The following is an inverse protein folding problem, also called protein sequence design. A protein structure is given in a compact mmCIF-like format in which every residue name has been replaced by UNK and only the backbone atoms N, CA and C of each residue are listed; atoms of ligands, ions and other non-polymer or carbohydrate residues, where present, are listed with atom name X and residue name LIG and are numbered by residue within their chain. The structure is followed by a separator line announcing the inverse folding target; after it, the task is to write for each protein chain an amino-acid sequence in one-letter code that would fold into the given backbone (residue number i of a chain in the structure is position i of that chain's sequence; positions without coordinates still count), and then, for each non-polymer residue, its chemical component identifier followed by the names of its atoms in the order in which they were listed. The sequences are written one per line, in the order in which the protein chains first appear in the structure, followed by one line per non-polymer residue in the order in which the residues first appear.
data_IF_254308674397
#
_entry.id   IF_254308674397
#
_cell.length_a   1.000
_cell.length_b   1.000
_cell.length_c   1.000
_cell.angle_alpha   90.00
_cell.angle_beta   90.00
_cell.angle_gamma   90.00
#
_symmetry.space_group_name_H-M   'P 1'
#
loop_
_entity.id
_entity.type
_entity.pdbx_description
1 polymer ?
#
# COMPACT_ATOMS: atom_id res chain seq x y z
N UNK A 1 70.16 16.10 58.32
CA UNK A 1 69.42 15.72 57.61
C UNK A 1 67.94 16.04 57.71
N UNK A 2 67.40 16.38 56.75
CA UNK A 2 65.91 16.53 56.82
C UNK A 2 65.12 16.42 54.95
N UNK A 3 64.79 15.00 55.07
CA UNK A 3 64.39 14.66 53.61
C UNK A 3 62.77 15.37 53.50
N UNK A 4 62.96 16.06 52.46
CA UNK A 4 61.35 16.52 51.98
C UNK A 4 60.79 15.58 51.14
N UNK A 5 59.22 14.87 51.61
CA UNK A 5 58.59 14.29 50.13
C UNK A 5 58.01 15.34 49.40
N UNK A 6 58.06 15.29 48.63
CA UNK A 6 57.42 16.18 47.44
C UNK A 6 55.65 14.84 47.14
N UNK A 7 54.76 15.13 47.43
CA UNK A 7 53.44 14.59 46.39
C UNK A 7 53.17 15.68 45.45
N UNK A 8 53.58 14.65 44.24
CA UNK A 8 52.84 14.73 43.09
C UNK A 8 51.06 14.64 42.95
N UNK A 9 50.34 15.39 42.80
CA UNK A 9 48.89 15.62 42.66
C UNK A 9 48.51 15.20 41.10
N UNK A 10 48.31 14.15 40.99
CA UNK A 10 48.07 14.36 39.06
C UNK A 10 46.76 14.53 39.14
N UNK A 11 46.47 15.34 38.37
CA UNK A 11 45.08 15.71 37.78
C UNK A 11 45.09 15.00 36.19
N UNK A 12 43.42 13.88 36.67
CA UNK A 12 43.41 13.65 35.45
C UNK A 12 42.14 13.59 34.89
N UNK A 13 42.42 14.41 33.91
CA UNK A 13 41.38 14.66 32.74
C UNK A 13 40.50 13.83 32.20
N UNK A 14 39.10 13.75 32.66
CA UNK A 14 38.44 12.36 31.93
C UNK A 14 37.47 13.41 30.95
N UNK A 15 38.26 12.88 29.66
CA UNK A 15 37.76 13.66 28.63
C UNK A 15 36.25 12.61 27.86
N UNK A 16 35.04 13.08 28.74
CA UNK A 16 33.63 12.16 27.93
C UNK A 16 33.48 12.54 26.62
N UNK A 17 33.95 11.51 26.06
CA UNK A 17 33.35 10.97 24.46
C UNK A 17 31.70 11.19 25.10
N UNK A 18 30.98 12.45 24.47
CA UNK A 18 29.75 13.15 24.41
C UNK A 18 29.44 12.15 22.46
N UNK A 19 29.02 10.60 22.47
CA UNK A 19 28.51 10.16 21.16
C UNK A 19 27.31 10.85 21.41
N UNK A 20 27.02 11.86 20.09
CA UNK A 20 26.48 12.53 19.38
C UNK A 20 25.61 11.56 18.62
N UNK A 21 24.32 10.58 19.51
CA UNK A 21 23.42 9.86 18.56
C UNK A 21 22.92 10.48 17.25
N UNK A 22 23.32 10.81 16.19
CA UNK A 22 22.70 11.45 15.34
C UNK A 22 21.55 10.63 15.22
N UNK A 23 20.07 11.36 15.05
CA UNK A 23 19.01 10.70 14.91
C UNK A 23 18.83 10.46 13.61
N UNK A 24 18.62 8.63 13.69
CA UNK A 24 18.83 8.31 11.70
C UNK A 24 17.53 9.03 11.18
N UNK A 25 17.47 9.47 9.95
CA UNK A 25 16.93 9.91 9.13
C UNK A 25 15.95 8.45 8.94
N UNK A 26 14.24 9.13 9.08
CA UNK A 26 13.20 8.13 8.66
C UNK A 26 13.93 7.22 7.27
N UNK A 27 13.60 6.24 6.91
CA UNK A 27 14.03 5.78 5.79
C UNK A 27 13.27 6.32 4.28
N UNK A 28 11.59 6.57 4.65
CA UNK A 28 11.26 6.95 3.55
C UNK A 28 9.92 8.00 4.52
N UNK A 29 9.83 9.40 3.64
CA UNK A 29 8.89 10.33 4.32
C UNK A 29 8.23 10.96 2.74
N UNK A 30 7.23 11.41 2.94
CA UNK A 30 6.15 11.71 2.16
C UNK A 30 6.70 13.08 1.54
N UNK A 31 6.80 14.10 0.63
CA UNK A 31 7.25 15.36 0.01
C UNK A 31 6.42 15.87 1.39
N UNK A 32 7.31 17.33 1.73
CA UNK A 32 6.27 18.52 2.27
C UNK A 32 5.29 18.88 1.02
N UNK A 33 4.11 19.43 2.06
CA UNK A 33 2.90 19.78 1.26
C UNK A 33 1.83 18.86 1.59
N UNK A 34 2.26 17.36 1.46
CA UNK A 34 1.02 16.66 1.64
C UNK A 34 0.22 16.10 3.29
N UNK A 35 -0.96 15.80 3.38
CA UNK A 35 -1.40 15.89 4.87
C UNK A 35 -0.75 14.29 4.76
N UNK A 36 -0.60 13.80 6.19
CA UNK A 36 -0.20 12.64 6.34
C UNK A 36 -0.71 12.77 7.69
N UNK A 37 -1.75 11.25 7.81
CA UNK A 37 -2.52 10.93 8.87
C UNK A 37 -1.77 9.43 9.69
N UNK A 38 -1.36 9.41 11.11
CA UNK A 38 -1.25 7.87 11.67
C UNK A 38 -2.64 7.34 11.68
N UNK A 39 -3.07 6.17 10.94
CA UNK A 39 -3.77 5.39 11.00
C UNK A 39 -4.75 4.78 12.33
N UNK A 40 -3.91 5.09 12.99
CA UNK A 40 -4.31 4.84 14.92
C UNK A 40 -3.79 5.86 15.71
N UNK A 41 -4.48 6.10 16.63
CA UNK A 41 -4.21 7.69 17.61
C UNK A 41 -3.32 7.14 18.74
N UNK A 42 -3.18 5.85 18.79
CA UNK A 42 -1.51 5.38 19.58
C UNK A 42 -1.31 3.97 18.84
N UNK A 43 -0.92 3.38 19.22
CA UNK A 43 -0.21 1.38 18.92
C UNK A 43 -1.48 0.89 18.31
N UNK A 44 -1.07 0.47 17.02
CA UNK A 44 -1.68 -0.17 16.26
C UNK A 44 -2.31 -1.41 16.62
N UNK A 45 -3.12 -1.89 16.58
CA UNK A 45 -3.69 -3.17 17.50
C UNK A 45 -2.89 -4.37 16.77
N UNK A 46 -2.13 -5.26 17.99
CA UNK A 46 -1.35 -6.37 17.77
C UNK A 46 0.10 -5.66 17.22
N UNK A 47 -0.01 -4.51 17.57
CA UNK A 47 1.23 -3.99 17.44
C UNK A 47 2.87 -4.89 18.07
N UNK A 48 4.10 -5.94 17.07
CA UNK A 48 4.71 -6.24 18.12
C UNK A 48 5.71 -4.54 19.01
N UNK A 49 5.88 -5.21 20.02
CA UNK A 49 6.79 -4.33 21.09
C UNK A 49 7.86 -3.83 20.26
N UNK A 50 8.33 -4.74 19.73
CA UNK A 50 10.39 -4.64 19.27
C UNK A 50 10.60 -4.62 17.98
N UNK A 51 9.24 -4.04 17.00
CA UNK A 51 9.86 -4.19 15.88
C UNK A 51 11.25 -3.61 15.29
N UNK A 52 12.46 -3.79 14.74
CA UNK A 52 13.36 -2.79 13.86
C UNK A 52 12.85 -1.68 13.39
N UNK A 53 13.75 -0.13 13.79
CA UNK A 53 13.47 1.08 13.20
C UNK A 53 12.90 1.02 11.49
N UNK A 54 11.73 1.50 11.23
CA UNK A 54 11.93 1.68 9.28
C UNK A 54 13.28 1.71 9.03
N UNK A 55 13.24 1.46 7.62
CA UNK A 55 14.50 0.93 7.00
C UNK A 55 14.45 0.60 5.13
N UNK A 56 15.06 1.82 4.44
CA UNK A 56 15.01 1.28 3.30
C UNK A 56 15.88 -0.13 2.74
N UNK A 57 15.55 -0.92 2.28
CA UNK A 57 16.46 -2.18 2.60
C UNK A 57 16.61 -2.48 0.80
N UNK A 58 16.51 -1.19 0.05
CA UNK A 58 17.29 -1.16 -1.44
C UNK A 58 18.49 -1.34 -1.30
N UNK A 59 19.04 -2.26 -2.28
CA UNK A 59 20.52 -2.60 -2.29
C UNK A 59 21.09 -2.33 -3.78
N UNK A 60 22.47 -1.80 -4.43
CA UNK A 60 22.97 -2.37 -5.09
C UNK A 60 22.75 -3.28 -6.35
N UNK A 61 22.32 -4.68 -5.53
CA UNK A 61 22.28 -5.75 -6.31
C UNK A 61 20.87 -6.21 -7.26
N UNK A 62 19.99 -4.88 -6.25
CA UNK A 62 18.64 -5.16 -6.63
C UNK A 62 18.19 -4.88 -7.95
N UNK A 63 17.37 -5.82 -8.69
CA UNK A 63 16.97 -5.14 -10.10
C UNK A 63 16.37 -3.96 -10.32
N UNK A 64 16.72 -3.73 -11.38
CA UNK A 64 15.88 -1.88 -11.73
C UNK A 64 14.75 -1.64 -12.57
N UNK A 65 13.24 -1.45 -11.98
CA UNK A 65 12.63 -1.54 -13.25
C UNK A 65 12.47 -0.39 -14.04
N UNK A 66 12.64 -0.81 -15.20
CA UNK A 66 12.85 0.32 -16.22
C UNK A 66 13.62 1.10 -16.43
N UNK A 67 15.00 0.89 -15.83
CA UNK A 67 16.77 1.03 -15.86
C UNK A 67 16.32 1.99 -14.32
N UNK A 68 15.33 2.21 -13.25
CA UNK A 68 15.31 2.57 -12.23
C UNK A 68 15.42 1.81 -10.79
N UNK A 69 16.34 2.50 -9.73
CA UNK A 69 16.00 1.43 -8.58
C UNK A 69 14.54 1.99 -7.78
N UNK A 70 13.91 1.23 -6.93
CA UNK A 70 13.08 1.37 -6.16
C UNK A 70 13.10 1.67 -4.78
N UNK A 71 12.18 2.23 -4.09
CA UNK A 71 12.68 2.29 -2.58
C UNK A 71 11.64 0.78 -1.93
N UNK A 72 12.49 0.26 -1.05
CA UNK A 72 11.65 -1.22 -0.51
C UNK A 72 11.68 -0.85 1.19
N UNK A 73 10.81 -0.11 1.58
CA UNK A 73 10.33 0.29 2.72
C UNK A 73 10.10 -0.90 3.45
N UNK A 74 11.17 -1.47 4.48
CA UNK A 74 10.29 -2.66 5.76
C UNK A 74 9.99 -1.75 6.98
N UNK A 75 10.03 -3.36 7.72
CA UNK A 75 9.77 -2.70 9.40
C UNK A 75 9.17 -1.60 9.36
N UNK A 76 8.06 -1.17 8.74
CA UNK A 76 6.55 -0.25 8.96
C UNK A 76 5.79 -1.12 10.46
N UNK A 77 6.04 -0.03 11.45
CA UNK A 77 5.23 -0.33 12.89
C UNK A 77 4.29 0.72 13.32
N UNK A 78 4.52 1.58 12.31
CA UNK A 78 3.40 3.13 12.93
C UNK A 78 2.79 3.24 11.20
N UNK A 79 1.68 2.57 10.88
CA UNK A 79 1.11 2.74 9.37
C UNK A 79 0.51 4.24 9.81
N UNK A 80 0.46 5.02 8.42
CA UNK A 80 -0.06 6.31 8.06
C UNK A 80 -0.83 6.18 6.63
N UNK A 81 -1.49 7.06 6.53
CA UNK A 81 -1.77 7.76 4.92
C UNK A 81 -1.46 8.62 4.66
N UNK A 82 -1.32 8.85 3.40
CA UNK A 82 -0.70 10.27 3.00
C UNK A 82 -1.80 11.15 1.81
N UNK A 83 -2.13 12.21 1.99
CA UNK A 83 -3.25 12.63 1.12
C UNK A 83 -2.60 13.24 0.25
N UNK A 84 -2.70 12.63 -1.31
CA UNK A 84 -1.84 13.57 -2.65
C UNK A 84 -3.39 14.12 -3.51
N UNK A 85 -2.89 15.28 -3.43
CA UNK A 85 -4.73 16.20 -3.89
C UNK A 85 -4.13 16.37 -5.20
N UNK A 86 -4.86 16.14 -6.16
CA UNK A 86 -5.00 17.12 -7.55
C UNK A 86 -4.41 18.07 -7.45
N UNK A 87 -3.35 19.25 -8.59
CA UNK A 87 -3.32 20.66 -8.42
C UNK A 87 -4.29 21.26 -9.43
N UNK A 88 -5.04 20.63 -10.27
CA UNK A 88 -5.90 21.03 -11.23
C UNK A 88 -7.79 20.47 -10.37
N UNK A 89 -8.16 20.45 -11.63
CA UNK A 89 -9.70 20.20 -11.26
C UNK A 89 -9.86 18.97 -10.90
N UNK A 90 -10.70 18.73 -9.63
CA UNK A 90 -10.60 17.46 -9.01
C UNK A 90 -12.19 16.55 -9.10
N UNK A 91 -12.32 15.48 -9.34
CA UNK A 91 -13.18 14.60 -9.90
C UNK A 91 -14.38 14.46 -8.52
N UNK A 92 -13.64 14.72 -7.40
CA UNK A 92 -14.23 14.26 -6.47
C UNK A 92 -14.26 12.48 -6.06
N UNK A 93 -13.29 11.83 -6.76
CA UNK A 93 -13.18 10.56 -6.47
C UNK A 93 -11.82 10.27 -6.14
N UNK A 94 -11.96 9.10 -4.68
CA UNK A 94 -10.45 9.08 -4.08
C UNK A 94 -10.30 7.46 -4.34
N UNK A 95 -8.86 7.55 -4.33
CA UNK A 95 -8.40 6.23 -4.85
C UNK A 95 -7.05 5.54 -2.64
N UNK A 96 -8.16 4.66 -2.15
CA UNK A 96 -6.70 4.57 -1.60
C UNK A 96 -5.79 3.17 -2.39
N UNK A 97 -4.15 3.75 -2.47
CA UNK A 97 -3.18 2.74 -2.70
C UNK A 97 -2.24 2.34 -1.93
N UNK A 98 -2.51 0.81 -2.07
CA UNK A 98 -1.84 0.01 -1.62
C UNK A 98 -0.45 -0.62 -2.13
N UNK A 99 0.99 -0.15 -1.69
CA UNK A 99 2.04 -0.74 -2.44
C UNK A 99 2.38 -2.28 -2.41
N UNK A 100 2.90 -2.83 -3.18
CA UNK A 100 3.25 -4.13 -3.02
C UNK A 100 4.59 -4.72 -2.10
N UNK A 101 5.05 -5.88 -2.19
CA UNK A 101 6.45 -6.21 -1.50
C UNK A 101 6.37 -7.58 -1.03
N UNK A 102 5.08 -8.68 -1.30
CA UNK A 102 5.21 -9.78 -0.85
C UNK A 102 4.89 -9.85 0.48
N UNK A 103 3.89 -8.52 1.56
CA UNK A 103 3.89 -8.22 2.86
C UNK A 103 5.51 -8.02 3.60
N UNK A 104 6.55 -8.09 2.97
CA UNK A 104 7.70 -7.61 3.75
C UNK A 104 8.23 -6.60 3.80
N UNK A 105 8.12 -5.48 2.69
CA UNK A 105 8.80 -4.31 2.46
C UNK A 105 7.28 -4.08 1.45
N UNK A 106 7.31 -2.26 1.65
CA UNK A 106 6.25 -1.82 0.58
C UNK A 106 7.78 -0.90 -1.00
N UNK A 107 6.81 -1.03 -1.64
CA UNK A 107 7.37 -0.68 -2.56
C UNK A 107 7.07 1.05 -2.78
N UNK A 108 7.11 1.73 -2.00
CA UNK A 108 6.70 2.84 -1.54
C UNK A 108 6.71 3.92 -2.78
N UNK A 109 7.72 3.85 -3.33
CA UNK A 109 7.74 5.27 -4.82
C UNK A 109 6.73 4.68 -5.52
N UNK A 110 7.54 3.10 -6.52
CA UNK A 110 7.26 2.53 -7.96
C UNK A 110 5.61 2.77 -7.64
N UNK A 111 5.35 2.09 -6.38
CA UNK A 111 4.00 1.30 -6.28
C UNK A 111 2.57 2.40 -5.52
N UNK A 112 3.36 3.29 -5.16
CA UNK A 112 3.40 4.61 -3.93
C UNK A 112 2.85 5.76 -4.67
N UNK A 113 4.37 6.52 -4.59
CA UNK A 113 4.24 8.31 -5.54
C UNK A 113 3.84 7.97 -6.29
N UNK A 114 4.48 7.36 -7.60
CA UNK A 114 3.66 7.10 -9.21
C UNK A 114 3.14 7.07 -9.49
N UNK A 115 1.83 6.24 -8.52
CA UNK A 115 0.54 6.01 -8.69
C UNK A 115 -0.37 7.05 -8.59
N UNK A 116 0.08 7.93 -7.50
CA UNK A 116 -0.15 9.41 -7.13
C UNK A 116 -0.20 10.21 -7.98
N UNK A 117 0.72 10.06 -8.20
CA UNK A 117 1.04 11.50 -9.27
C UNK A 117 0.25 11.08 -10.97
N UNK A 118 0.34 10.07 -11.16
CA UNK A 118 -0.69 9.65 -11.95
C UNK A 118 -2.26 9.81 -12.01
N UNK A 119 -2.87 9.49 -10.83
CA UNK A 119 -4.52 9.51 -10.49
C UNK A 119 -4.33 11.07 -10.54
N UNK A 120 -3.53 11.81 -9.21
CA UNK A 120 -3.63 13.54 -9.70
C UNK A 120 -3.86 13.85 -10.64
N UNK A 121 -2.82 13.64 -12.10
CA UNK A 121 -2.96 14.07 -13.05
C UNK A 121 -4.38 13.55 -14.12
N UNK A 122 -5.01 12.43 -13.59
CA UNK A 122 -6.00 12.05 -13.87
C UNK A 122 -7.61 13.01 -13.07
N UNK A 123 -7.18 14.08 -12.14
CA UNK A 123 -7.99 14.41 -11.37
C UNK A 123 -8.84 13.82 -9.80
N UNK A 124 -7.61 12.76 -9.56
CA UNK A 124 -8.43 11.72 -8.55
C UNK A 124 -7.40 12.06 -7.28
N UNK A 125 -8.09 12.32 -6.75
CA UNK A 125 -7.19 12.18 -4.75
C UNK A 125 -6.65 10.80 -4.74
N UNK A 126 -5.55 10.65 -4.71
CA UNK A 126 -4.70 9.41 -4.34
C UNK A 126 -4.40 9.60 -2.32
N UNK A 127 -4.80 8.82 -2.06
CA UNK A 127 -4.32 8.46 -0.46
C UNK A 127 -3.55 7.02 -0.78
N UNK A 128 -2.12 7.39 -0.10
CA UNK A 128 -1.05 6.14 -0.27
C UNK A 128 -0.96 5.83 0.90
N UNK A 129 -1.11 4.31 1.56
CA UNK A 129 -0.96 3.83 2.94
C UNK A 129 -0.03 3.37 2.97
N UNK A 130 1.12 3.75 3.52
CA UNK A 130 2.02 2.82 4.22
C UNK A 130 1.50 1.77 5.56
N UNK A 131 0.62 0.67 4.99
CA UNK A 131 0.55 -0.32 5.94
C UNK A 131 1.69 -0.78 6.93
N UNK A 132 0.94 -1.74 7.74
CA UNK A 132 1.85 -2.59 8.56
C UNK A 132 2.75 -4.02 7.40
N UNK A 133 4.40 -3.60 8.13
CA UNK A 133 4.93 -4.65 7.34
C UNK A 133 6.29 -5.27 8.50
N UNK A 134 6.57 -6.55 8.56
CA UNK A 134 6.34 -7.91 7.68
C UNK A 134 5.26 -8.33 8.11
N UNK A 135 4.82 -9.72 7.28
CA UNK A 135 3.87 -10.27 7.82
C UNK A 135 3.86 -11.60 7.39
N UNK A 136 3.68 -12.50 7.72
CA UNK A 136 4.05 -13.92 7.75
C UNK A 136 3.14 -14.96 6.73
N UNK A 137 2.58 -13.72 5.06
CA UNK A 137 1.84 -14.47 4.39
C UNK A 137 0.55 -13.78 4.04
N UNK A 138 -0.34 -14.03 3.08
CA UNK A 138 -1.64 -13.74 2.79
C UNK A 138 -2.62 -13.62 4.03
N UNK A 139 -3.93 -13.38 3.59
CA UNK A 139 -4.99 -13.22 4.58
C UNK A 139 -4.98 -14.94 5.17
N UNK A 140 -4.95 -15.24 6.53
CA UNK A 140 -5.16 -14.50 7.58
C UNK A 140 -4.00 -13.87 8.40
N UNK A 141 -2.87 -14.68 7.77
CA UNK A 141 -1.58 -13.94 8.27
C UNK A 141 -1.69 -12.65 8.39
N UNK A 142 -1.54 -12.34 6.73
CA UNK A 142 -1.64 -10.62 6.95
C UNK A 142 -2.99 -9.62 7.63
N UNK A 143 -3.65 -10.18 8.85
CA UNK A 143 -4.46 -9.84 9.29
C UNK A 143 -3.96 -7.99 9.61
N UNK A 144 -2.98 -7.78 10.19
CA UNK A 144 -2.58 -6.47 10.48
C UNK A 144 -2.37 -5.61 9.19
N UNK A 145 -1.87 -5.75 7.99
CA UNK A 145 -2.32 -4.93 7.00
C UNK A 145 -3.76 -4.60 6.86
N UNK A 146 -4.36 -5.93 6.92
CA UNK A 146 -6.35 -5.59 6.57
C UNK A 146 -6.53 -4.77 7.27
N UNK A 147 -6.58 -5.12 8.43
CA UNK A 147 -7.00 -3.98 9.49
C UNK A 147 -6.60 -2.46 9.02
N UNK A 148 -5.19 -2.46 8.67
CA UNK A 148 -5.25 -0.70 8.56
C UNK A 148 -5.72 -0.59 6.94
N UNK A 149 -5.61 -1.39 6.34
CA UNK A 149 -6.17 -0.82 4.95
C UNK A 149 -8.12 -0.98 5.41
N UNK A 150 -8.84 -1.54 6.12
CA UNK A 150 -10.12 -0.86 6.45
C UNK A 150 -10.43 0.14 7.29
N UNK A 151 -9.48 0.62 8.27
CA UNK A 151 -9.02 1.88 8.79
C UNK A 151 -9.02 3.00 7.95
N UNK A 152 -7.99 3.06 7.04
CA UNK A 152 -7.64 3.96 6.17
C UNK A 152 -8.99 4.53 5.14
N UNK A 153 -9.85 3.73 4.73
CA UNK A 153 -11.08 3.82 4.04
C UNK A 153 -11.91 4.26 4.64
N UNK A 154 -12.15 4.01 5.81
CA UNK A 154 -12.95 4.85 7.08
C UNK A 154 -12.99 5.94 6.97
N UNK A 155 -11.26 6.23 7.51
CA UNK A 155 -11.03 7.71 7.71
C UNK A 155 -11.26 8.36 6.38
N UNK A 156 -10.81 8.07 5.30
CA UNK A 156 -10.89 8.84 3.97
C UNK A 156 -12.17 9.15 3.90
N UNK A 157 -13.58 8.53 4.39
CA UNK A 157 -14.30 9.04 4.29
C UNK A 157 -15.08 9.59 5.53
N UNK A 158 -14.32 9.52 6.31
CA UNK A 158 -14.43 10.47 7.69
C UNK A 158 -14.17 11.96 7.28
N UNK A 159 -12.82 12.01 6.24
CA UNK A 159 -12.32 13.20 6.15
C UNK A 159 -13.03 13.78 4.94
N UNK A 160 -13.94 12.99 4.08
CA UNK A 160 -14.25 13.29 2.55
C UNK A 160 -14.54 14.74 2.40
N UNK A 161 -15.54 15.18 3.46
CA UNK A 161 -16.00 16.67 2.87
C UNK A 161 -14.63 17.63 3.17
N UNK A 162 -13.59 17.01 4.05
CA UNK A 162 -12.52 18.36 4.38
C UNK A 162 -11.14 18.16 2.79
N UNK A 163 -11.36 17.24 2.15
CA UNK A 163 -10.21 16.85 1.24
C UNK A 163 -11.00 16.86 -0.12
N UNK A 164 -12.13 17.50 -0.47
CA UNK A 164 -12.80 17.54 -1.34
C UNK A 164 -13.43 15.88 -2.54
N UNK A 165 -13.56 15.00 -1.56
CA UNK A 165 -14.21 13.44 -1.85
C UNK A 165 -15.72 13.36 -1.44
N UNK A 166 -16.42 13.16 -2.55
CA UNK A 166 -17.59 11.88 -2.67
C UNK A 166 -17.23 10.60 -1.76
N UNK A 167 -17.97 10.56 -0.52
CA UNK A 167 -17.82 9.71 0.25
C UNK A 167 -18.00 8.30 -0.29
N UNK A 168 -18.78 8.21 -1.54
CA UNK A 168 -19.75 7.09 -2.61
C UNK A 168 -18.45 7.32 -3.32
N UNK A 169 -17.73 7.58 -3.79
CA UNK A 169 -16.34 7.56 -5.09
C UNK A 169 -15.20 6.99 -4.41
N UNK A 170 -15.28 6.28 -3.55
CA UNK A 170 -13.54 5.80 -2.57
C UNK A 170 -13.31 4.49 -2.75
N UNK A 171 -12.25 4.42 -4.02
CA UNK A 171 -11.73 2.68 -4.51
C UNK A 171 -10.48 2.80 -3.72
N UNK A 172 -10.00 1.34 -4.17
CA UNK A 172 -8.71 0.92 -3.36
C UNK A 172 -7.70 0.59 -4.81
N UNK A 173 -6.59 0.48 -5.01
CA UNK A 173 -5.84 -0.04 -5.61
C UNK A 173 -4.78 -0.22 -5.53
N UNK A 174 -4.54 -1.56 -5.43
CA UNK A 174 -3.13 -2.51 -4.84
C UNK A 174 -2.26 -3.16 -6.06
N UNK A 175 -0.89 -3.61 -5.89
CA UNK A 175 -0.05 -3.88 -6.61
C UNK A 175 0.48 -5.51 -5.86
N UNK A 176 0.48 -6.51 -6.32
CA UNK A 176 1.07 -7.80 -6.04
C UNK A 176 0.52 -8.30 -4.49
N UNK A 177 1.31 -8.22 -3.69
CA UNK A 177 0.41 -8.24 -2.39
C UNK A 177 -0.56 -7.21 -2.11
N UNK A 178 -0.11 -6.05 -2.35
CA UNK A 178 -1.42 -5.04 -2.57
C UNK A 178 -2.30 -4.99 -2.79
N UNK A 179 -1.98 -5.92 -3.94
CA UNK A 179 -3.45 -6.55 -4.57
C UNK A 179 -4.47 -7.63 -4.18
N UNK A 180 -3.52 -8.27 -3.41
CA UNK A 180 -4.27 -8.77 -2.70
C UNK A 180 -4.87 -8.24 -1.50
N UNK A 181 -4.20 -7.41 -0.93
CA UNK A 181 -5.08 -6.33 0.02
C UNK A 181 -6.31 -5.45 -0.33
N UNK A 182 -6.07 -5.44 -1.73
CA UNK A 182 -7.28 -4.50 -2.24
C UNK A 182 -8.42 -5.44 -2.40
N UNK A 183 -8.39 -7.10 -2.75
CA UNK A 183 -9.04 -7.87 -2.98
C UNK A 183 -9.90 -8.45 -1.41
N UNK A 184 -8.73 -8.76 -0.55
CA UNK A 184 -8.99 -8.75 1.16
C UNK A 184 -9.96 -7.42 1.28
N UNK A 185 -10.07 -6.54 1.66
CA UNK A 185 -10.88 -5.41 1.85
C UNK A 185 -11.98 -5.14 0.96
N UNK A 186 -11.84 -5.88 -0.32
CA UNK A 186 -12.89 -5.62 -0.92
C UNK A 186 -13.65 -7.11 -0.65
N UNK A 187 -13.89 -8.03 0.10
CA UNK A 187 -14.60 -9.14 0.56
C UNK A 187 -14.44 -9.13 2.39
N UNK A 188 -13.67 -8.30 2.73
CA UNK A 188 -14.07 -8.25 3.83
C UNK A 188 -13.84 -6.88 5.01
N UNK A 189 -15.65 -6.54 4.60
CA UNK A 189 -15.89 -4.79 4.89
C UNK A 189 -17.14 -5.10 5.74
N UNK A 190 -17.44 -6.12 6.08
CA UNK A 190 -18.94 -5.99 6.89
C UNK A 190 -18.54 -5.98 8.03
N UNK A 191 -17.35 -7.18 8.71
CA UNK A 191 -16.86 -6.77 10.09
C UNK A 191 -15.45 -6.36 10.12
N UNK A 192 -15.29 -5.50 10.98
CA UNK A 192 -13.55 -4.97 11.13
C UNK A 192 -12.93 -5.62 11.76
N UNK A 193 -11.72 -6.13 11.56
CA UNK A 193 -10.56 -6.98 11.99
C UNK A 193 -9.99 -6.33 13.70
N UNK A 194 -10.49 -5.28 14.14
CA UNK A 194 -10.59 -4.73 15.24
C UNK A 194 -11.41 -3.80 16.25
N UNK A 195 -11.56 -3.48 17.61
CA UNK A 195 -12.49 -3.09 17.95
C UNK A 195 -12.71 -1.48 17.21
N UNK A 196 -13.77 -0.95 17.41
CA UNK A 196 -13.97 0.54 17.10
C UNK A 196 -13.13 1.43 17.96
N UNK A 197 -12.42 2.42 17.05
CA UNK A 197 -11.44 3.32 17.85
C UNK A 197 -12.20 4.98 18.20
N UNK A 198 -12.92 5.22 17.02
CA UNK A 198 -13.19 6.60 17.14
C UNK A 198 -14.74 6.46 16.15
N UNK A 199 -14.91 7.45 15.62
CA UNK A 199 -16.53 7.91 15.01
C UNK A 199 -15.92 7.65 13.30
N UNK A 200 -14.68 7.37 12.74
CA UNK A 200 -14.26 6.87 11.43
C UNK A 200 -14.83 5.75 11.15
N UNK A 201 -14.76 4.74 12.74
CA UNK A 201 -15.03 3.22 12.39
C UNK A 201 -16.40 2.58 12.28
N UNK A 202 -17.22 4.26 12.91
CA UNK A 202 -18.77 4.22 12.44
C UNK A 202 -19.19 4.22 10.83
N UNK A 203 -18.10 4.24 9.53
CA UNK A 203 -18.20 4.41 8.53
C UNK A 203 -18.10 3.20 8.11
N UNK A 204 -18.74 2.66 6.45
CA UNK A 204 -17.74 1.78 5.80
C UNK A 204 -17.07 1.65 5.20
N UNK A 205 -16.50 1.08 5.56
CA UNK A 205 -14.69 0.53 5.08
C UNK A 205 -14.40 -0.52 3.21
N UNK A 206 -15.79 -0.38 2.57
CA UNK A 206 -16.10 -1.11 2.28
C UNK A 206 -15.75 -0.05 0.63
N UNK A 207 -14.99 -0.67 0.28
CA UNK A 207 -13.95 0.49 -1.11
C UNK A 207 -15.48 0.93 -2.23
N UNK A 208 -15.93 1.55 -3.18
CA UNK A 208 -17.31 1.76 -3.81
C UNK A 208 -16.69 0.94 -5.25
N UNK A 209 -15.43 0.69 -5.54
CA UNK A 209 -14.29 0.04 -6.45
C UNK A 209 -12.97 -0.75 -6.39
N UNK A 210 -12.65 -1.21 -6.96
CA UNK A 210 -11.44 -1.54 -7.13
C UNK A 210 -10.34 -2.24 -7.85
N UNK A 211 -9.41 -1.81 -7.99
CA UNK A 211 -8.20 -1.88 -9.10
C UNK A 211 -6.88 -3.15 -8.40
N UNK A 212 -6.70 -4.20 -8.90
CA UNK A 212 -6.27 -5.30 -8.80
C UNK A 212 -4.82 -5.50 -9.96
N UNK A 213 -4.18 -4.87 -9.59
CA UNK A 213 -2.39 -5.06 -10.50
C UNK A 213 -1.72 -5.87 -9.70
N UNK A 214 -1.44 -7.18 -11.11
CA UNK A 214 -0.87 -8.40 -11.04
C UNK A 214 -0.60 -9.10 -9.41
N UNK A 215 -2.05 -9.64 -9.08
CA UNK A 215 -2.01 -9.57 -8.07
C UNK A 215 -1.21 -10.99 -7.44
N UNK A 216 -0.92 -11.15 -6.25
CA UNK A 216 -0.02 -12.47 -5.29
C UNK A 216 -1.27 -13.10 -4.40
N UNK A 217 -1.14 -14.63 -4.57
CA UNK A 217 -1.70 -14.82 -3.28
C UNK A 217 -3.29 -15.15 -3.12
N UNK A 218 -4.15 -14.48 -4.73
CA UNK A 218 -5.56 -15.04 -5.02
C UNK A 218 -5.61 -16.40 -5.45
N UNK A 219 -4.32 -17.00 -6.08
CA UNK A 219 -4.40 -18.61 -5.75
C UNK A 219 -3.01 -18.90 -5.68
N UNK A 220 -2.80 -20.00 -4.65
CA UNK A 220 -2.10 -20.45 -3.84
C UNK A 220 -0.71 -21.44 -4.56
N UNK A 221 -0.20 -21.73 -4.54
CA UNK A 221 1.15 -21.90 -4.69
C UNK A 221 1.12 -23.68 -4.56
N UNK A 222 1.23 -23.64 -2.50
CA UNK A 222 1.04 -25.03 -2.43
C UNK A 222 -0.16 -25.85 -2.70
N UNK A 223 -0.86 -24.81 -3.38
CA UNK A 223 -2.29 -26.00 -3.35
C UNK A 223 -2.42 -26.09 -5.00
N UNK A 224 -1.89 -26.17 -5.68
CA UNK A 224 -1.54 -26.21 -7.54
C UNK A 224 -2.29 -24.92 -7.89
N UNK A 225 -2.47 -24.06 -7.73
CA UNK A 225 -2.87 -22.80 -8.40
C UNK A 225 -4.45 -22.73 -7.79
N UNK A 226 -4.91 -23.21 -6.65
CA UNK A 226 -6.21 -23.21 -6.23
C UNK A 226 -6.65 -21.97 -5.91
N UNK A 227 -7.57 -21.51 -6.17
CA UNK A 227 -8.24 -20.33 -5.41
C UNK A 227 -8.21 -19.74 -3.95
N UNK A 228 -7.42 -18.77 -3.10
CA UNK A 228 -7.22 -18.89 -2.08
C UNK A 228 -8.87 -18.37 -1.60
N UNK A 229 -9.27 -19.60 -0.79
CA UNK A 229 -10.57 -19.74 -0.10
C UNK A 229 -11.28 -18.54 0.80
N UNK A 230 -10.09 -17.84 1.25
CA UNK A 230 -9.94 -16.53 2.45
C UNK A 230 -11.03 -15.35 1.41
N UNK A 231 -10.50 -15.37 0.52
CA UNK A 231 -10.85 -14.11 -0.74
C UNK A 231 -12.01 -14.75 -1.33
N UNK A 232 -13.09 -13.81 -0.77
CA UNK A 232 -14.55 -14.74 -1.78
C UNK A 232 -15.81 -13.70 -1.86
N UNK A 233 -15.24 -13.36 -3.12
CA UNK A 233 -16.66 -12.00 -3.66
C UNK A 233 -17.92 -12.72 -2.63
N UNK A 234 -18.86 -11.44 -2.93
CA UNK A 234 -19.88 -11.99 -2.41
C UNK A 234 -20.85 -10.74 -3.16
N UNK A 235 -22.05 -11.18 -3.15
CA UNK A 235 -22.76 -9.95 -4.08
C UNK A 235 -22.77 -8.36 -3.66
N UNK A 236 -22.29 -8.18 -2.24
CA UNK A 236 -21.88 -6.59 -2.12
C UNK A 236 -20.25 -5.93 -2.25
N UNK A 237 -19.47 -7.53 -3.05
CA UNK A 237 -17.68 -6.92 -3.51
C UNK A 237 -18.18 -5.82 -4.12
N UNK A 238 -17.29 -4.84 -4.27
CA UNK A 238 -16.99 -3.55 -5.29
C UNK A 238 -17.15 -3.78 -6.82
N UNK A 239 -17.54 -3.68 -7.65
CA UNK A 239 -17.13 -3.78 -9.18
C UNK A 239 -15.18 -3.80 -9.14
N UNK A 240 -14.54 -3.88 -10.22
CA UNK A 240 -13.44 -4.94 -10.11
C UNK A 240 -12.98 -4.62 -11.35
N UNK A 241 -11.26 -3.59 -11.32
CA UNK A 241 -10.54 -3.94 -12.41
C UNK A 241 -9.32 -4.92 -12.17
N UNK A 242 -9.06 -5.62 -13.39
CA UNK A 242 -7.83 -6.63 -13.24
C UNK A 242 -6.94 -6.42 -13.86
N UNK A 243 -5.60 -6.61 -13.70
CA UNK A 243 -4.76 -6.41 -14.89
C UNK A 243 -3.20 -7.80 -14.20
N UNK A 244 -2.75 -8.23 -15.14
CA UNK A 244 -1.78 -8.57 -14.97
C UNK A 244 -0.74 -9.24 -16.36
N UNK A 245 0.35 -9.69 -16.38
CA UNK A 245 1.22 -10.49 -17.25
C UNK A 245 0.99 -11.92 -17.52
N UNK A 246 0.95 -12.30 -18.73
CA UNK A 246 0.79 -13.87 -18.80
C UNK A 246 2.14 -14.60 -17.83
N UNK A 247 3.10 -14.26 -18.94
CA UNK A 247 5.21 -14.44 -18.36
C UNK A 247 5.42 -14.22 -16.70
N UNK A 248 3.81 -13.47 -15.93
CA UNK A 248 4.17 -13.19 -14.50
C UNK A 248 5.12 -14.21 -13.61
N UNK A 249 5.95 -14.26 -12.95
CA UNK A 249 6.14 -15.38 -11.97
C UNK A 249 5.50 -15.41 -10.90
N UNK A 250 4.61 -14.89 -10.58
CA UNK A 250 3.60 -14.60 -9.32
C UNK A 250 2.41 -15.43 -9.63
N UNK A 251 2.64 -16.02 -11.22
CA UNK A 251 1.32 -16.75 -11.70
C UNK A 251 0.05 -15.99 -12.13
N UNK A 252 -0.22 -16.20 -13.47
CA UNK A 252 -1.40 -15.46 -13.81
C UNK A 252 -3.24 -15.74 -13.59
N UNK A 253 -2.66 -17.23 -12.61
CA UNK A 253 -3.86 -17.55 -11.94
C UNK A 253 -4.44 -16.83 -11.07
N UNK A 254 -3.32 -16.11 -10.54
CA UNK A 254 -3.92 -15.11 -9.48
C UNK A 254 -5.04 -14.05 -9.84
N UNK A 255 -4.81 -13.40 -11.04
CA UNK A 255 -5.94 -12.56 -11.95
C UNK A 255 -6.62 -13.56 -12.10
N UNK A 256 -6.47 -14.74 -12.84
CA UNK A 256 -7.84 -15.07 -13.50
C UNK A 256 -8.71 -15.81 -12.51
N UNK A 257 -7.98 -16.45 -11.79
CA UNK A 257 -9.18 -16.95 -10.79
C UNK A 257 -9.92 -15.79 -10.17
N UNK A 258 -9.30 -14.97 -9.45
CA UNK A 258 -10.17 -13.63 -8.87
C UNK A 258 -11.08 -13.36 -10.11
N UNK A 259 -11.18 -13.26 -11.16
CA UNK A 259 -12.21 -12.83 -12.00
C UNK A 259 -13.08 -13.59 -12.17
N UNK A 260 -13.01 -14.91 -12.26
CA UNK A 260 -14.00 -16.19 -12.12
C UNK A 260 -14.79 -16.40 -10.88
N UNK A 261 -13.97 -15.98 -9.94
CA UNK A 261 -14.86 -15.86 -8.68
C UNK A 261 -15.89 -14.23 -8.78
N UNK A 262 -15.55 -12.92 -9.05
CA UNK A 262 -16.28 -12.68 -9.65
C UNK A 262 -17.52 -12.18 -10.02
N UNK A 263 -17.14 -12.93 -11.68
CA UNK A 263 -18.19 -13.40 -12.50
C UNK A 263 -18.83 -14.60 -11.73
N UNK A 264 -18.74 -15.45 -10.86
CA UNK A 264 -19.70 -16.44 -10.04
C UNK A 264 -20.64 -15.61 -9.36
N UNK A 265 -19.73 -14.73 -8.55
CA UNK A 265 -20.89 -13.62 -7.72
C UNK A 265 -21.52 -12.48 -8.19
N UNK A 266 -21.81 -12.68 -9.33
CA UNK A 266 -22.18 -11.77 -10.06
C UNK A 266 -21.96 -9.80 -10.56
N UNK A 267 -20.76 -9.58 -9.77
CA UNK A 267 -20.02 -8.78 -10.05
C UNK A 267 -19.46 -8.21 -11.16
N UNK A 268 -19.31 -6.73 -11.66
CA UNK A 268 -19.10 -6.76 -13.18
C UNK A 268 -17.76 -6.14 -12.34
N UNK A 269 -16.94 -6.94 -13.72
CA UNK A 269 -15.54 -7.20 -13.59
C UNK A 269 -14.55 -6.97 -15.04
N UNK A 270 -13.55 -6.35 -14.79
CA UNK A 270 -13.18 -6.28 -16.36
C UNK A 270 -11.56 -6.80 -16.10
N UNK A 271 -11.28 -7.96 -16.78
CA UNK A 271 -9.70 -8.68 -17.24
C UNK A 271 -8.78 -8.33 -18.06
N UNK A 272 -7.99 -7.90 -17.94
CA UNK A 272 -6.49 -7.88 -18.73
C UNK A 272 -5.48 -8.09 -18.81
N UNK A 273 -5.15 -8.85 -19.89
CA UNK A 273 -4.00 -10.20 -19.68
C UNK A 273 -3.10 -9.70 -20.80
N UNK A 274 -1.97 -9.33 -20.32
CA UNK A 274 -0.89 -8.98 -21.64
C UNK A 274 0.46 -10.34 -21.43
N UNK A 275 0.87 -10.47 -22.62
CA UNK A 275 1.75 -11.67 -23.36
C UNK A 275 2.86 -11.74 -22.27
N UNK A 276 3.42 -10.08 -22.60
CA UNK A 276 4.65 -10.02 -21.64
C UNK A 276 5.33 -8.72 -20.84
N UNK A 277 5.32 -8.46 -19.46
CA UNK A 277 5.57 -7.38 -18.60
C UNK A 277 6.27 -8.17 -17.07
N UNK A 278 6.32 -9.19 -16.97
CA UNK A 278 6.58 -10.09 -16.01
C UNK A 278 6.02 -9.56 -14.71
N UNK A 279 6.87 -9.50 -13.30
CA UNK A 279 6.28 -9.08 -12.17
C UNK A 279 6.93 -7.40 -11.56
N UNK A 280 5.83 -6.53 -11.35
CA UNK A 280 6.34 -5.31 -10.72
C UNK A 280 6.46 -4.78 -11.42
N UNK A 281 5.91 -4.23 -12.66
CA UNK A 281 6.36 -3.16 -13.78
C UNK A 281 5.77 -1.68 -13.35
N UNK A 282 4.87 -1.66 -12.20
CA UNK A 282 3.95 -0.42 -11.79
C UNK A 282 3.78 0.22 -12.94
N UNK A 283 4.16 1.65 -12.77
CA UNK A 283 3.55 2.98 -13.94
C UNK A 283 4.97 2.80 -15.15
N UNK A 284 6.32 2.62 -14.74
CA UNK A 284 6.87 3.16 -15.74
C UNK A 284 7.15 2.60 -17.01
N UNK A 285 7.25 3.35 -17.90
CA UNK A 285 7.12 3.12 -19.44
C UNK A 285 8.59 2.18 -20.03
N UNK A 286 8.04 1.48 -20.91
CA UNK A 286 8.38 0.54 -21.46
C UNK A 286 8.42 0.28 -22.67
N UNK A 287 8.69 -0.59 -23.84
CA UNK A 287 8.14 -0.88 -24.89
C UNK A 287 7.11 -1.89 -24.92
N UNK A 288 6.70 -2.18 -23.86
CA UNK A 288 6.02 -3.67 -23.65
C UNK A 288 4.25 -2.58 -23.59
N UNK A 289 3.63 -3.70 -24.31
CA UNK A 289 1.94 -2.68 -24.23
C UNK A 289 1.94 -2.86 -22.58
N UNK A 290 1.79 -3.61 -21.78
CA UNK A 290 1.32 -3.74 -20.28
C UNK A 290 1.85 -1.88 -20.03
N UNK A 291 2.96 -1.48 -20.63
CA UNK A 291 3.24 -0.17 -20.16
C UNK A 291 2.04 1.26 -19.97
N UNK A 292 0.62 0.56 -21.06
CA UNK A 292 -0.42 0.84 -21.18
C UNK A 292 -1.66 1.11 -19.97
N UNK A 293 -1.46 -0.24 -19.36
CA UNK A 293 -2.68 0.06 -18.61
C UNK A 293 -3.57 0.97 -17.68
N UNK A 294 -2.58 2.29 -17.02
CA UNK A 294 -3.08 3.06 -16.86
C UNK A 294 -4.31 3.55 -17.37
N UNK A 295 -3.88 3.86 -18.58
CA UNK A 295 -5.00 4.05 -19.91
C UNK A 295 -6.68 3.06 -19.32
N UNK A 296 -6.23 2.01 -19.20
CA UNK A 296 -7.89 1.37 -19.46
C UNK A 296 -8.16 1.01 -18.04
N UNK A 297 -7.56 1.62 -17.40
CA UNK A 297 -8.49 2.13 -15.89
C UNK A 297 -9.15 3.36 -15.90
N UNK A 298 -8.26 3.99 -16.31
CA UNK A 298 -9.33 5.85 -16.67
C UNK A 298 -10.46 5.31 -17.45
N UNK A 299 -10.22 4.75 -18.53
CA UNK A 299 -11.25 4.25 -19.37
C UNK A 299 -12.16 3.12 -18.95
N UNK A 300 -12.26 2.48 -17.95
CA UNK A 300 -12.73 1.84 -17.09
C UNK A 300 -13.87 2.79 -16.41
N UNK A 301 -12.45 3.81 -15.37
CA UNK A 301 -13.14 4.49 -14.16
C UNK A 301 -14.56 5.42 -14.86
N UNK A 302 -14.76 5.85 -16.27
CA UNK A 302 -15.73 6.48 -17.46
C UNK A 302 -17.00 5.72 -17.15
N UNK A 303 -16.46 4.63 -17.43
CA UNK A 303 -17.85 3.20 -17.82
C UNK A 303 -18.50 2.95 -16.42
N UNK A 304 -17.36 2.97 -15.29
CA UNK A 304 -18.33 2.75 -14.17
C UNK A 304 -18.84 4.03 -13.37
N UNK A 305 -18.80 5.24 -14.10
CA UNK A 305 -19.19 6.78 -13.50
C UNK A 305 -18.35 7.17 -12.52
N UNK A 306 -17.43 6.65 -12.11
CA UNK A 306 -16.02 7.13 -11.05
C UNK A 306 -15.82 8.65 -11.75
N UNK A 307 -15.71 8.49 -12.87
CA UNK A 307 -15.09 9.92 -13.42
C UNK A 307 -16.04 10.60 -14.26
N UNK A 308 -16.52 11.72 -14.59
CA UNK A 308 -17.37 11.95 -15.46
C UNK A 308 -16.87 11.88 -16.65
N UNK A 309 -18.12 11.61 -17.79
CA UNK A 309 -18.01 11.26 -18.76
C UNK A 309 -17.19 12.55 -19.68
N UNK A 310 -16.38 11.78 -20.99
CA UNK A 310 -15.84 12.90 -21.81
C UNK A 310 -17.07 13.68 -22.46
#
# INVERSE_FOLDING_TARGET
MKSFFYVGMGLLCAVGLATTMSAQKPAWEPAPGHVTLPLWPGAAPGAPANLPPEVDTTTAKDNLIAGRPLIRLGNVSVPTLTVYEPKGAKSGAAVVVFPGGGYQILAIDLEGTEVCDWLNAAGVTCVLVKYRVPNTGPYPKSAAALQDAQRAVGLVRAHAAEWGIDPKRVGVLGFSAGGHLSAAVSTHFDKRLYDVVDAADELSCRPDFAVVVYPGYLALDEQNMATNAEIRPTADTPPTFIVQAEDDPVHVENATNYFLQLKQANIPAELHIYAEGGHGYGLRSTTLPVTHWPQLVESWLHTIHVLAGN
#
